data_IF_860179252005
#
_entry.id   IF_860179252005
#
_cell.length_a   1.000
_cell.length_b   1.000
_cell.length_c   1.000
_cell.angle_alpha   90.00
_cell.angle_beta   90.00
_cell.angle_gamma   90.00
#
_symmetry.space_group_name_H-M   'P 1'
#
loop_
_entity.id
_entity.type
_entity.pdbx_description
1 polymer ?
#
# COMPACT_ATOMS: atom_id res chain seq x y z
N UNK A 1 35.29 -18.36 -13.83
CA UNK A 1 34.32 -18.42 -12.92
C UNK A 1 33.41 -18.22 -12.57
N UNK A 2 31.78 -18.74 -13.01
CA UNK A 2 31.02 -18.57 -13.11
C UNK A 2 30.32 -18.13 -11.48
N UNK A 3 30.40 -16.62 -11.49
CA UNK A 3 29.46 -16.31 -10.40
C UNK A 3 28.50 -17.04 -9.89
N UNK A 4 28.02 -17.47 -8.63
CA UNK A 4 26.89 -18.10 -8.19
C UNK A 4 26.13 -16.87 -7.96
N UNK A 5 25.46 -16.90 -9.10
CA UNK A 5 24.28 -15.90 -9.19
C UNK A 5 23.44 -16.43 -7.70
N UNK A 6 23.08 -15.86 -7.09
CA UNK A 6 22.15 -16.35 -5.68
C UNK A 6 20.89 -16.17 -6.39
N UNK A 7 20.23 -16.77 -7.29
CA UNK A 7 19.18 -16.88 -8.04
C UNK A 7 17.96 -16.84 -7.10
N UNK A 8 17.77 -16.05 -6.41
CA UNK A 8 16.76 -16.02 -5.66
C UNK A 8 15.60 -15.03 -5.98
N UNK A 9 14.67 -15.56 -6.29
CA UNK A 9 13.48 -14.98 -6.77
C UNK A 9 12.69 -13.53 -6.03
N UNK A 10 13.12 -12.59 -5.59
CA UNK A 10 13.19 -11.36 -4.89
C UNK A 10 11.95 -11.04 -5.55
N UNK A 11 10.78 -10.71 -5.34
CA UNK A 11 9.40 -9.99 -5.80
C UNK A 11 8.72 -9.39 -4.71
N UNK A 12 8.09 -8.14 -5.09
CA UNK A 12 7.04 -7.99 -4.19
C UNK A 12 5.98 -8.40 -4.34
N UNK A 13 5.42 -8.54 -2.58
CA UNK A 13 4.16 -9.00 -1.92
C UNK A 13 3.18 -8.42 -1.27
N UNK A 14 2.13 -8.58 -1.34
CA UNK A 14 1.65 -7.74 -0.09
C UNK A 14 1.13 -8.49 0.69
N UNK A 15 1.36 -8.09 2.12
CA UNK A 15 0.93 -8.63 3.60
C UNK A 15 -0.23 -7.56 3.64
N UNK A 16 -1.42 -8.01 3.70
CA UNK A 16 -2.89 -7.72 4.49
C UNK A 16 -2.70 -7.62 6.23
N UNK A 17 -2.87 -6.32 6.57
CA UNK A 17 -2.99 -6.12 8.16
C UNK A 17 -4.61 -5.89 8.32
N UNK A 18 -4.63 -6.00 9.01
CA UNK A 18 -5.77 -4.81 10.00
C UNK A 18 -5.40 -3.90 9.51
N UNK A 19 -6.26 -2.29 9.55
CA UNK A 19 -6.51 -0.79 9.27
C UNK A 19 -5.69 -0.78 10.77
N UNK A 20 -4.86 0.09 10.45
CA UNK A 20 -3.86 0.78 11.47
C UNK A 20 -3.00 0.09 12.28
N UNK A 21 -2.47 -1.35 12.51
CA UNK A 21 -1.97 -2.37 12.43
C UNK A 21 -0.67 -2.70 11.57
N UNK A 22 -0.66 -1.91 10.97
CA UNK A 22 0.88 -1.72 9.58
C UNK A 22 2.11 -1.28 10.60
N UNK A 23 2.13 -0.39 11.51
CA UNK A 23 3.58 -0.16 12.17
C UNK A 23 3.65 -1.04 12.69
N UNK A 24 2.86 -2.50 13.37
CA UNK A 24 3.46 -3.44 14.55
C UNK A 24 3.87 -4.46 13.42
N UNK A 25 3.19 -4.73 12.02
CA UNK A 25 3.44 -5.48 11.32
C UNK A 25 4.66 -5.53 10.82
N UNK A 26 4.87 -4.17 10.56
CA UNK A 26 6.65 -3.51 9.67
C UNK A 26 7.44 -3.74 10.79
N UNK A 27 7.28 -3.42 12.11
CA UNK A 27 8.33 -3.72 13.70
C UNK A 27 8.52 -5.09 13.64
N UNK A 28 7.39 -6.44 12.71
CA UNK A 28 7.98 -8.04 13.41
C UNK A 28 8.66 -7.91 12.30
N UNK A 29 8.10 -7.72 10.80
CA UNK A 29 9.30 -7.87 9.28
C UNK A 29 10.32 -7.74 9.80
N UNK A 30 10.75 -6.33 10.47
CA UNK A 30 12.04 -5.75 10.38
C UNK A 30 12.59 -6.92 11.73
N UNK A 31 12.17 -6.68 12.69
CA UNK A 31 13.14 -7.85 13.10
C UNK A 31 13.42 -8.99 12.81
N UNK A 32 12.35 -10.02 11.82
CA UNK A 32 12.55 -11.05 11.60
C UNK A 32 13.48 -10.77 9.92
N UNK A 33 13.53 -9.85 9.54
CA UNK A 33 14.88 -9.27 8.73
C UNK A 33 16.21 -9.13 8.79
N UNK A 34 16.01 -9.07 10.31
CA UNK A 34 17.52 -8.80 10.88
C UNK A 34 18.11 -10.07 11.15
N UNK A 35 16.86 -10.93 11.37
CA UNK A 35 17.24 -12.58 11.29
C UNK A 35 17.32 -13.15 10.32
N UNK A 36 16.77 -12.84 9.25
CA UNK A 36 17.02 -13.69 7.89
C UNK A 36 17.05 -12.68 6.68
N UNK A 37 18.04 -12.73 5.71
CA UNK A 37 18.35 -11.93 4.73
C UNK A 37 17.40 -11.78 3.37
N UNK A 38 16.65 -12.73 3.44
CA UNK A 38 15.65 -12.75 2.24
C UNK A 38 14.64 -11.99 2.29
N UNK A 39 14.63 -11.14 3.06
CA UNK A 39 13.90 -9.91 3.04
C UNK A 39 14.57 -8.97 2.89
N UNK A 40 14.34 -7.95 1.84
CA UNK A 40 15.20 -6.64 1.24
C UNK A 40 14.54 -5.48 1.32
N UNK A 41 13.02 -5.29 1.41
CA UNK A 41 12.68 -3.72 1.52
C UNK A 41 10.70 -4.35 2.13
N UNK A 42 10.68 -3.70 3.15
CA UNK A 42 9.62 -3.35 3.60
C UNK A 42 8.66 -1.99 3.27
N UNK A 43 7.59 -1.97 3.11
CA UNK A 43 7.29 -0.68 2.41
C UNK A 43 5.75 -0.43 3.62
N UNK A 44 5.26 0.79 3.77
CA UNK A 44 3.67 0.72 4.48
C UNK A 44 3.51 1.79 4.46
N UNK A 45 2.65 2.13 3.16
CA UNK A 45 2.17 3.51 2.67
C UNK A 45 1.23 4.14 3.71
N UNK A 46 1.84 5.72 4.24
CA UNK A 46 1.32 6.20 5.39
C UNK A 46 0.90 8.14 5.10
N UNK A 47 1.41 8.44 3.76
CA UNK A 47 1.12 9.65 3.74
C UNK A 47 0.56 10.32 2.84
N UNK A 48 -0.76 9.15 1.62
CA UNK A 48 -2.03 9.22 1.66
C UNK A 48 -2.72 9.57 2.24
N UNK A 49 -3.27 11.01 2.28
CA UNK A 49 -4.80 11.16 3.31
C UNK A 49 -6.10 11.15 2.15
N UNK A 50 -7.08 10.34 2.58
CA UNK A 50 -8.00 10.46 1.99
C UNK A 50 -9.63 10.40 3.36
N UNK A 51 -10.29 11.18 2.68
CA UNK A 51 -11.73 10.93 3.38
C UNK A 51 -12.05 9.67 3.34
N UNK A 52 -12.11 9.06 4.64
CA UNK A 52 -12.70 7.06 5.14
C UNK A 52 -14.10 7.49 5.60
N UNK A 53 -14.79 7.24 5.03
CA UNK A 53 -16.41 7.70 5.90
C UNK A 53 -16.49 6.17 6.31
N UNK A 54 -16.70 6.02 8.06
CA UNK A 54 -17.39 5.79 8.54
C UNK A 54 -18.93 6.09 9.14
N UNK A 55 -19.52 6.17 8.32
CA UNK A 55 -21.12 6.72 8.66
C UNK A 55 -21.36 8.09 8.60
N UNK A 56 -21.85 8.64 9.66
CA UNK A 56 -21.86 10.19 9.47
C UNK A 56 -20.56 11.12 9.93
N UNK A 57 -19.88 9.99 10.51
CA UNK A 57 -18.08 10.89 10.74
C UNK A 57 -17.49 10.64 9.35
N UNK A 58 -16.68 11.92 8.66
CA UNK A 58 -15.34 11.50 7.82
C UNK A 58 -14.70 11.56 8.71
N UNK A 59 -13.68 10.85 8.71
CA UNK A 59 -11.91 10.65 9.18
C UNK A 59 -10.92 10.86 7.91
N UNK A 60 -10.05 11.25 8.32
CA UNK A 60 -8.75 11.35 7.44
C UNK A 60 -8.14 9.60 7.30
N UNK A 61 -7.70 9.31 6.62
CA UNK A 61 -6.79 8.31 6.91
C UNK A 61 -6.25 7.59 5.58
N UNK A 62 -4.95 6.87 5.72
CA UNK A 62 -4.33 6.73 4.86
C UNK A 62 -5.07 5.44 3.80
N UNK A 63 -5.05 6.12 2.31
CA UNK A 63 -5.44 5.39 1.07
C UNK A 63 -5.38 3.67 1.01
N UNK A 64 -4.22 3.34 1.32
CA UNK A 64 -3.47 2.01 1.49
C UNK A 64 -3.57 1.47 2.98
N UNK A 65 -4.58 2.16 3.89
CA UNK A 65 -4.36 1.41 5.09
C UNK A 65 -4.82 -0.21 4.96
N UNK A 66 -3.93 -0.93 5.81
CA UNK A 66 -3.90 -2.52 5.94
C UNK A 66 -3.18 -3.30 4.65
N UNK A 67 -2.36 -2.33 4.17
CA UNK A 67 -1.50 -2.77 3.13
C UNK A 67 -0.06 -2.80 3.44
N UNK A 68 0.91 -3.61 3.85
CA UNK A 68 2.32 -3.79 3.82
C UNK A 68 2.47 -4.45 2.36
N UNK A 69 3.86 -3.90 1.46
CA UNK A 69 4.47 -4.35 0.98
C UNK A 69 6.04 -4.53 0.94
N UNK A 70 6.13 -5.72 0.62
CA UNK A 70 7.26 -6.89 1.29
C UNK A 70 7.99 -7.07 -0.19
N UNK A 71 9.22 -6.87 -0.38
CA UNK A 71 10.25 -7.45 -1.40
C UNK A 71 11.08 -8.48 -0.39
N UNK A 72 10.63 -10.09 -0.99
CA UNK A 72 11.18 -10.61 -0.31
C UNK A 72 11.60 -12.06 -0.78
N UNK A 73 11.61 -13.30 -0.90
CA UNK A 73 11.56 -14.37 -1.28
C UNK A 73 9.99 -15.06 -1.36
N UNK A 74 9.77 -16.11 -1.66
CA UNK A 74 7.98 -16.38 -1.38
C UNK A 74 8.20 -17.27 -0.33
N UNK A 75 9.82 -17.98 -0.25
CA UNK A 75 9.82 -18.95 1.05
C UNK A 75 10.24 -17.92 2.27
N UNK A 76 10.63 -17.04 2.62
CA UNK A 76 10.93 -16.41 4.07
C UNK A 76 9.82 -15.73 4.11
N UNK A 77 8.71 -15.06 3.30
CA UNK A 77 7.86 -14.82 3.62
C UNK A 77 6.75 -15.39 4.20
N UNK A 78 6.50 -16.66 3.59
CA UNK A 78 6.07 -18.01 4.07
C UNK A 78 6.54 -18.62 5.36
N UNK A 79 7.64 -18.64 5.82
CA UNK A 79 8.23 -18.83 6.98
C UNK A 79 8.16 -18.40 8.22
N UNK A 80 7.81 -16.72 7.77
CA UNK A 80 7.81 -15.69 8.48
C UNK A 80 6.02 -15.73 9.07
N UNK A 81 5.03 -15.93 8.38
CA UNK A 81 3.77 -16.12 8.27
C UNK A 81 3.50 -17.89 8.90
N UNK A 82 4.40 -18.42 9.17
CA UNK A 82 4.28 -19.77 9.55
C UNK A 82 4.31 -19.35 11.41
N UNK A 83 5.66 -18.44 11.51
CA UNK A 83 6.14 -18.31 12.49
C UNK A 83 5.39 -17.46 13.32
N UNK A 84 4.85 -16.61 12.76
CA UNK A 84 4.20 -15.46 13.63
C UNK A 84 2.88 -16.02 13.94
N UNK A 85 1.79 -16.33 13.01
CA UNK A 85 0.10 -16.64 12.73
C UNK A 85 -0.56 -15.52 12.67
N UNK A 86 0.02 -14.67 12.42
CA UNK A 86 -0.72 -13.32 12.24
C UNK A 86 -2.06 -13.46 11.25
N UNK A 87 -2.99 -13.27 11.53
CA UNK A 87 -4.42 -12.54 10.86
C UNK A 87 -4.19 -12.20 9.50
N UNK A 88 -3.28 -11.88 9.37
CA UNK A 88 -2.66 -11.33 8.23
C UNK A 88 -2.38 -11.77 7.02
N UNK A 89 -4.02 -11.64 6.42
CA UNK A 89 -4.31 -12.64 5.10
C UNK A 89 -2.95 -12.20 3.87
N UNK A 90 -2.51 -12.92 3.79
CA UNK A 90 -1.11 -12.80 2.41
C UNK A 90 -2.35 -12.79 0.76
N UNK A 91 -2.29 -11.60 0.31
CA UNK A 91 -3.57 -11.76 -1.05
C UNK A 91 -3.16 -12.83 -1.75
N UNK A 92 -3.73 -13.90 -1.55
CA UNK A 92 -3.51 -15.17 -3.02
C UNK A 92 -4.37 -14.54 -4.18
N UNK A 93 -3.91 -14.92 -5.27
CA UNK A 93 -4.84 -14.91 -6.78
C UNK A 93 -5.60 -16.08 -6.48
N UNK A 94 -6.70 -15.60 -6.82
CA UNK A 94 -8.17 -16.57 -7.22
C UNK A 94 -7.60 -17.16 -8.15
N UNK A 95 -8.02 -18.70 -7.78
CA UNK A 95 -7.78 -19.43 -8.37
C UNK A 95 -8.76 -19.60 -9.54
N UNK A 96 -8.06 -19.94 -11.08
CA UNK A 96 -8.51 -19.87 -12.56
C UNK A 96 -9.33 -21.30 -11.94
N UNK A 97 -10.46 -21.33 -12.94
CA UNK A 97 -10.88 -23.11 -13.16
C UNK A 97 -10.09 -23.93 -13.53
N UNK A 98 -8.47 -23.17 -14.02
CA UNK A 98 -7.71 -24.67 -14.11
C UNK A 98 -7.11 -25.27 -13.18
N UNK A 99 -7.99 -25.88 -12.15
CA UNK A 99 -6.88 -26.09 -11.29
C UNK A 99 -5.39 -26.40 -10.65
N UNK A 100 -4.88 -24.73 -10.41
CA UNK A 100 -4.12 -24.20 -10.77
C UNK A 100 -3.90 -24.30 -8.88
N UNK A 101 -2.95 -24.29 -8.11
CA UNK A 101 -2.66 -23.77 -6.89
C UNK A 101 -2.99 -22.20 -6.86
N UNK A 102 -3.83 -21.72 -5.71
CA UNK A 102 -3.50 -20.31 -5.73
C UNK A 102 -2.10 -19.35 -5.13
N UNK A 103 -1.37 -18.68 -6.27
CA UNK A 103 0.04 -18.30 -5.98
C UNK A 103 -0.17 -16.72 -5.33
N UNK A 104 0.85 -16.80 -4.65
CA UNK A 104 0.94 -15.55 -3.97
C UNK A 104 1.00 -14.25 -4.79
N UNK A 105 0.13 -13.27 -4.70
CA UNK A 105 -0.12 -11.81 -5.51
C UNK A 105 1.85 -11.31 -5.44
N UNK A 106 2.19 -11.35 -6.65
CA UNK A 106 2.91 -10.90 -6.84
C UNK A 106 3.04 -9.17 -7.25
N UNK A 107 3.44 -8.00 -7.15
CA UNK A 107 4.05 -6.74 -7.84
C UNK A 107 5.08 -7.00 -8.61
N UNK A 108 5.11 -6.57 -9.98
CA UNK A 108 5.98 -6.01 -10.83
C UNK A 108 7.00 -4.55 -10.44
N UNK A 109 8.40 -4.60 -10.40
CA UNK A 109 8.81 -3.34 -9.66
C UNK A 109 8.60 -2.32 -10.26
N UNK A 110 8.22 -1.91 -11.69
CA UNK A 110 8.01 -0.40 -12.12
C UNK A 110 6.57 -0.38 -11.45
N UNK A 111 5.44 -0.95 -10.93
CA UNK A 111 4.43 -0.83 -10.50
C UNK A 111 4.75 -0.18 -8.86
N UNK A 112 5.47 -1.22 -8.54
CA UNK A 112 5.78 -0.68 -6.97
C UNK A 112 6.54 0.84 -6.81
N UNK A 113 7.61 0.94 -8.08
CA UNK A 113 8.02 2.30 -8.06
C UNK A 113 6.94 3.61 -8.23
N UNK A 114 6.37 3.39 -8.94
CA UNK A 114 5.27 4.42 -9.60
C UNK A 114 4.24 4.36 -8.29
N UNK A 115 4.02 3.21 -7.66
CA UNK A 115 3.20 3.20 -5.63
C UNK A 115 3.82 4.13 -5.10
N UNK A 116 5.25 3.87 -4.96
CA UNK A 116 6.34 4.50 -4.10
C UNK A 116 6.30 6.70 -4.16
N UNK A 117 6.21 6.84 -5.32
CA UNK A 117 6.45 7.98 -6.04
C UNK A 117 4.57 8.80 -5.76
N UNK A 118 4.25 8.10 -5.78
CA UNK A 118 2.43 8.63 -5.68
C UNK A 118 2.06 8.83 -4.62
N UNK A 119 2.82 8.14 -3.37
CA UNK A 119 2.28 7.85 -2.00
C UNK A 119 3.32 9.15 -1.17
N UNK A 120 4.56 8.70 -1.93
CA UNK A 120 5.87 10.09 -1.16
C UNK A 120 5.75 11.13 -1.27
N UNK A 121 5.14 11.62 -3.03
CA UNK A 121 4.48 12.91 -3.69
C UNK A 121 3.40 13.01 -3.19
N UNK A 122 2.32 12.60 -2.69
CA UNK A 122 1.17 12.97 -2.58
C UNK A 122 0.79 14.39 -2.03
N UNK A 123 0.20 15.50 -2.50
CA UNK A 123 0.26 16.81 -1.81
C UNK A 123 -0.75 16.73 -0.63
N UNK A 124 -0.19 17.31 0.59
CA UNK A 124 -0.63 17.60 1.47
C UNK A 124 -1.90 18.40 1.55
N UNK A 125 -2.06 19.30 0.44
CA UNK A 125 -3.42 20.32 0.52
C UNK A 125 -3.77 20.01 -1.17
N UNK A 126 -3.65 18.90 -1.80
CA UNK A 126 -4.87 18.85 -2.80
C UNK A 126 -5.94 18.01 -2.28
N UNK A 127 -7.06 18.91 -2.75
CA UNK A 127 -8.30 18.72 -2.61
C UNK A 127 -8.99 17.87 -3.92
N UNK A 128 -9.33 16.91 -3.76
CA UNK A 128 -9.56 15.57 -4.77
C UNK A 128 -10.77 16.37 -5.16
N UNK A 129 -11.14 16.65 -6.80
CA UNK A 129 -12.01 17.37 -7.52
C UNK A 129 -13.12 16.20 -8.10
N UNK A 130 -14.51 15.57 -7.25
CA UNK A 130 -15.24 15.31 -8.32
C UNK A 130 -15.43 15.23 -9.63
N UNK A 131 -15.39 16.38 -10.06
CA UNK A 131 -15.56 16.84 -11.58
C UNK A 131 -14.23 17.44 -11.98
N UNK A 132 -14.13 17.47 -13.18
CA UNK A 132 -13.21 18.11 -14.02
C UNK A 132 -12.99 20.04 -12.95
N UNK A 133 -11.81 20.70 -13.34
CA UNK A 133 -11.70 21.75 -12.28
C UNK A 133 -12.61 23.01 -12.89
N UNK A 134 -13.00 23.21 -14.10
CA UNK A 134 -13.69 23.76 -14.57
C UNK A 134 -15.27 24.26 -14.22
N UNK A 135 -16.07 23.26 -13.29
CA UNK A 135 -16.86 23.28 -12.47
C UNK A 135 -17.08 23.61 -11.07
N UNK A 136 -15.28 24.57 -10.81
CA UNK A 136 -15.30 25.27 -9.30
C UNK A 136 -14.96 26.19 -9.14
N UNK A 137 -15.34 27.20 -9.00
CA UNK A 137 -15.29 28.69 -8.54
C UNK A 137 -14.37 28.88 -7.81
N UNK A 138 -13.36 29.31 -8.10
CA UNK A 138 -12.13 30.21 -7.37
C UNK A 138 -12.20 31.46 -6.78
N UNK A 139 -12.42 31.56 -5.23
CA UNK A 139 -12.33 33.09 -4.75
C UNK A 139 -10.80 33.84 -4.36
N UNK A 140 -10.09 34.33 -5.10
CA UNK A 140 -9.29 34.63 -5.15
C UNK A 140 -9.03 35.53 -3.87
N UNK A 141 -9.85 36.06 -3.06
CA UNK A 141 -9.84 36.88 -1.88
C UNK A 141 -9.65 36.56 -0.31
N UNK A 142 -10.36 35.15 -0.48
CA UNK A 142 -10.70 34.52 1.11
C UNK A 142 -9.22 33.63 1.48
N UNK A 143 -8.70 33.15 0.39
CA UNK A 143 -7.80 31.82 0.63
C UNK A 143 -8.59 30.55 0.96
N UNK A 144 -10.20 30.33 0.54
CA UNK A 144 -10.95 29.08 0.91
C UNK A 144 -10.56 28.19 -0.37
N UNK A 145 -10.52 27.14 0.29
CA UNK A 145 -10.91 26.05 -0.91
C UNK A 145 -12.00 25.92 -2.15
N UNK A 146 -11.95 25.40 -3.18
CA UNK A 146 -12.34 26.03 -4.56
C UNK A 146 -14.14 25.08 -4.06
N UNK A 147 -14.89 25.84 -4.13
CA UNK A 147 -16.27 25.73 -4.39
C UNK A 147 -16.97 25.34 -5.68
N UNK A 148 -17.89 24.26 -5.41
CA UNK A 148 -18.46 23.86 -6.62
C UNK A 148 -19.42 25.51 -7.51
N UNK A 149 -19.23 25.31 -8.68
CA UNK A 149 -19.65 27.03 -8.71
C UNK A 149 -21.43 27.15 -9.00
N UNK A 150 -21.95 26.00 -9.16
CA UNK A 150 -23.59 26.13 -8.45
C UNK A 150 -23.93 26.11 -7.54
N UNK A 151 -22.72 25.88 -6.25
CA UNK A 151 -23.26 26.39 -4.75
C UNK A 151 -22.18 27.98 -4.37
N UNK A 152 -21.54 28.43 -5.11
CA UNK A 152 -21.27 29.67 -4.83
C UNK A 152 -21.99 31.04 -5.14
N UNK A 153 -23.25 30.57 -5.31
CA UNK A 153 -24.41 31.83 -5.47
C UNK A 153 -24.98 32.55 -4.07
#
# INVERSE_FOLDING_TARGET
MKDKLNNVDFRWYIVRTRPHREKATVELLEKYKAENSNILEIYAPDRTTVDVGLGKEMKKGPLFSGFVFVLATQKALSEFLGRYSMEEFIQYERKTENGKKASMSVIPEDQMRQLKDYNENYPDTAIPLERPYTDYAFNPKTNEPPRRADEAA
#
